data_IF_932893305168
#
_entry.id   IF_932893305168
#
_cell.length_a   1.000
_cell.length_b   1.000
_cell.length_c   1.000
_cell.angle_alpha   90.00
_cell.angle_beta   90.00
_cell.angle_gamma   90.00
#
_symmetry.space_group_name_H-M   'P 1'
#
loop_
_entity.id
_entity.type
_entity.pdbx_description
1 polymer ?
#
# COMPACT_ATOMS: atom_id res chain seq x y z
N UNK A 1 -4.03 -2.49 16.45
CA UNK A 1 -5.51 -2.25 15.39
C UNK A 1 -5.70 -3.59 14.74
N UNK A 2 -6.89 -4.06 14.72
CA UNK A 2 -7.31 -5.47 13.94
C UNK A 2 -8.36 -5.29 12.84
N UNK A 3 -8.56 -5.98 12.27
CA UNK A 3 -9.03 -6.15 10.71
C UNK A 3 -9.30 -7.60 10.42
N UNK A 4 -10.91 -7.70 9.81
CA UNK A 4 -10.56 -8.84 8.97
C UNK A 4 -11.17 -8.54 7.51
N UNK A 5 -10.65 -8.81 6.49
CA UNK A 5 -11.15 -8.95 5.36
C UNK A 5 -11.34 -10.31 4.57
N UNK A 6 -12.64 -9.98 3.46
CA UNK A 6 -12.75 -12.03 2.71
C UNK A 6 -12.02 -11.43 1.50
N UNK A 7 -11.23 -12.39 1.31
CA UNK A 7 -9.97 -12.65 0.71
C UNK A 7 -10.25 -13.31 -1.05
N UNK A 8 -11.59 -13.90 -0.88
CA UNK A 8 -12.04 -14.61 -1.95
C UNK A 8 -11.53 -16.34 -1.75
N UNK A 9 -10.70 -16.45 -2.65
CA UNK A 9 -10.41 -18.50 -3.24
C UNK A 9 -8.97 -18.38 -3.53
N UNK A 10 -8.24 -19.42 -3.71
CA UNK A 10 -6.95 -19.53 -3.97
C UNK A 10 -7.32 -19.96 -5.47
N UNK A 11 -6.90 -20.33 -6.49
CA UNK A 11 -6.94 -20.75 -8.31
C UNK A 11 -7.11 -22.85 -8.08
N UNK A 12 -6.41 -22.82 -6.81
CA UNK A 12 -6.77 -24.69 -6.88
C UNK A 12 -7.45 -25.12 -6.30
N UNK A 13 -8.25 -24.04 -5.06
CA UNK A 13 -9.61 -24.83 -3.96
C UNK A 13 -10.40 -23.39 -4.42
N UNK A 14 -11.04 -22.86 -5.37
CA UNK A 14 -11.85 -22.08 -6.24
C UNK A 14 -13.59 -22.02 -4.94
N UNK A 15 -13.62 -22.93 -4.17
CA UNK A 15 -14.69 -23.37 -3.52
C UNK A 15 -14.38 -22.94 -2.05
N UNK A 16 -13.22 -23.07 -1.58
CA UNK A 16 -12.67 -22.18 -0.10
C UNK A 16 -12.52 -20.97 -0.05
N UNK A 17 -13.60 -20.09 0.61
CA UNK A 17 -13.52 -19.14 0.57
C UNK A 17 -12.94 -18.70 1.91
N UNK A 18 -11.57 -17.59 1.99
CA UNK A 18 -10.46 -17.04 2.67
C UNK A 18 -10.99 -15.67 2.85
N UNK A 19 -10.64 -16.10 4.57
CA UNK A 19 -10.66 -13.96 5.20
C UNK A 19 -8.88 -13.94 5.79
N UNK A 20 -8.75 -12.72 5.50
CA UNK A 20 -7.42 -12.48 5.64
C UNK A 20 -7.48 -11.62 7.74
N UNK A 21 -6.81 -12.04 8.26
CA UNK A 21 -6.78 -11.67 9.78
C UNK A 21 -5.52 -10.46 9.94
N UNK A 22 -5.28 -9.27 10.30
CA UNK A 22 -4.44 -8.52 10.56
C UNK A 22 -4.95 -8.10 11.85
N UNK A 23 -3.60 -8.03 12.58
CA UNK A 23 -3.49 -7.71 14.02
C UNK A 23 -2.40 -7.16 14.24
N UNK A 24 -2.28 -6.03 14.54
CA UNK A 24 -0.98 -4.80 15.12
C UNK A 24 -0.75 -5.19 16.23
N UNK A 25 0.57 -5.20 16.52
CA UNK A 25 1.28 -5.38 18.34
C UNK A 25 2.66 -4.67 17.88
N UNK A 26 3.33 -4.06 19.01
CA UNK A 26 4.27 -3.74 19.18
C UNK A 26 5.20 -4.73 18.55
N UNK A 27 6.56 -4.23 18.18
CA UNK A 27 7.77 -5.19 17.28
C UNK A 27 8.31 -6.49 18.54
N UNK A 28 8.48 -5.69 20.06
CA UNK A 28 8.89 -6.82 21.07
C UNK A 28 8.01 -7.73 20.94
N UNK A 29 6.68 -7.49 21.30
CA UNK A 29 5.56 -8.57 21.30
C UNK A 29 5.54 -9.88 20.51
N UNK A 30 5.95 -9.33 19.36
CA UNK A 30 6.15 -10.38 17.75
C UNK A 30 6.37 -11.85 18.11
N UNK A 31 7.47 -11.93 19.09
CA UNK A 31 8.30 -13.26 19.67
C UNK A 31 7.24 -14.28 20.43
N UNK A 32 6.25 -13.42 21.34
CA UNK A 32 5.57 -14.03 22.03
C UNK A 32 3.58 -14.14 21.73
N UNK A 33 4.01 -13.89 20.40
CA UNK A 33 2.45 -14.04 19.68
C UNK A 33 1.96 -15.30 19.28
N UNK A 34 0.93 -15.71 20.37
CA UNK A 34 0.15 -16.71 20.11
C UNK A 34 1.21 -18.62 20.53
N UNK A 35 2.13 -17.97 21.20
CA UNK A 35 3.55 -19.13 21.67
C UNK A 35 2.44 -19.94 22.36
N UNK A 36 2.10 -19.61 23.60
CA UNK A 36 1.70 -20.45 24.20
C UNK A 36 0.25 -21.06 24.84
N UNK A 37 -0.56 -21.55 25.35
CA UNK A 37 -2.12 -21.47 25.55
C UNK A 37 -2.50 -19.92 26.90
N UNK A 38 -1.60 -19.25 27.34
CA UNK A 38 -2.26 -18.66 28.00
C UNK A 38 -2.45 -16.85 26.92
N UNK A 39 -0.87 -17.10 26.15
CA UNK A 39 -1.12 -16.21 25.08
C UNK A 39 -2.43 -15.91 24.12
N UNK A 40 -2.30 -17.29 23.79
CA UNK A 40 -3.99 -17.28 23.08
C UNK A 40 -5.22 -17.17 23.63
N UNK A 41 -5.19 -16.73 25.17
CA UNK A 41 -6.27 -16.94 25.69
C UNK A 41 -6.71 -15.57 25.98
N UNK A 42 -5.17 -14.80 26.27
CA UNK A 42 -4.80 -13.38 26.26
C UNK A 42 -5.43 -12.56 25.54
N UNK A 43 -4.76 -13.31 24.20
CA UNK A 43 -5.51 -12.57 22.87
C UNK A 43 -7.05 -12.55 22.89
N UNK A 44 -7.08 -13.89 22.60
CA UNK A 44 -8.71 -13.91 22.05
C UNK A 44 -10.05 -13.35 23.33
N UNK A 45 -9.09 -12.95 24.55
CA UNK A 45 -9.87 -12.47 25.65
C UNK A 45 -9.71 -10.88 25.18
N UNK A 46 -9.10 -10.40 24.82
CA UNK A 46 -8.51 -9.30 24.38
C UNK A 46 -9.74 -8.52 23.01
N UNK A 47 -9.71 -9.75 21.62
CA UNK A 47 -10.37 -9.28 20.84
C UNK A 47 -12.01 -9.94 21.34
N UNK A 48 -12.22 -10.12 22.40
CA UNK A 48 -13.93 -9.95 22.51
C UNK A 48 -14.25 -9.19 23.27
N UNK A 49 -13.27 -8.30 24.06
CA UNK A 49 -14.23 -7.20 24.71
C UNK A 49 -14.34 -6.30 23.26
N UNK A 50 -14.02 -6.25 22.27
CA UNK A 50 -14.31 -5.27 20.82
C UNK A 50 -15.51 -6.56 20.10
N UNK A 51 -14.84 -7.65 19.80
CA UNK A 51 -15.80 -8.28 18.30
C UNK A 51 -16.11 -9.36 19.38
N UNK A 52 -17.15 -10.12 20.16
CA UNK A 52 -17.37 -11.33 20.44
C UNK A 52 -17.29 -12.31 19.85
N UNK A 53 -18.21 -12.14 18.72
CA UNK A 53 -18.52 -13.30 17.63
C UNK A 53 -17.26 -13.72 16.64
N UNK A 54 -16.04 -12.15 16.86
CA UNK A 54 -14.78 -12.58 16.04
C UNK A 54 -13.82 -13.34 16.78
N UNK A 55 -13.87 -13.67 17.91
CA UNK A 55 -13.22 -14.26 19.04
C UNK A 55 -13.69 -15.75 18.95
N UNK A 56 -14.66 -15.64 18.90
CA UNK A 56 -15.52 -17.38 18.83
C UNK A 56 -14.88 -17.47 17.88
N UNK A 57 -15.14 -17.01 16.74
CA UNK A 57 -14.79 -17.67 15.54
C UNK A 57 -13.08 -17.90 15.05
N UNK A 58 -12.49 -17.31 15.72
CA UNK A 58 -10.93 -17.13 15.72
C UNK A 58 -10.81 -18.30 16.73
N UNK A 59 -11.60 -18.44 17.71
CA UNK A 59 -11.46 -19.72 18.96
C UNK A 59 -11.38 -20.55 18.07
N UNK A 60 -12.39 -21.21 17.44
CA UNK A 60 -12.82 -22.15 16.10
C UNK A 60 -11.46 -22.59 15.76
N UNK A 61 -10.97 -21.66 15.31
CA UNK A 61 -10.35 -21.70 14.12
C UNK A 61 -8.44 -22.07 14.88
N UNK A 62 -8.35 -21.43 15.81
CA UNK A 62 -6.98 -21.84 16.38
C UNK A 62 -6.92 -23.24 16.97
N UNK A 63 -7.88 -23.79 17.64
CA UNK A 63 -8.12 -25.08 18.09
C UNK A 63 -8.48 -26.46 17.51
N UNK A 64 -8.82 -25.71 15.78
CA UNK A 64 -9.13 -26.89 14.95
C UNK A 64 -8.14 -27.24 14.53
N UNK A 65 -7.87 -28.57 14.41
CA UNK A 65 -6.37 -29.08 13.82
C UNK A 65 -6.13 -29.46 12.26
N UNK A 66 -7.65 -29.40 11.84
CA UNK A 66 -7.28 -29.07 10.09
C UNK A 66 -7.14 -27.46 9.85
N UNK A 67 -7.15 -26.80 10.78
CA UNK A 67 -7.26 -25.73 10.38
C UNK A 67 -5.70 -24.42 10.88
N UNK A 68 -4.71 -24.76 10.26
CA UNK A 68 -3.97 -24.41 10.98
C UNK A 68 -3.51 -22.62 10.35
N UNK A 69 -3.68 -21.58 11.16
CA UNK A 69 -3.78 -20.11 10.34
C UNK A 69 -2.37 -20.21 10.63
N UNK A 70 -1.66 -19.52 8.85
CA UNK A 70 -0.03 -19.16 8.99
C UNK A 70 -0.16 -17.70 9.25
N UNK A 71 0.00 -17.24 10.71
CA UNK A 71 0.66 -16.07 10.97
C UNK A 71 1.71 -15.17 10.25
N UNK A 72 1.81 -13.98 9.82
CA UNK A 72 2.95 -14.20 8.90
C UNK A 72 3.13 -12.52 9.12
N UNK A 73 4.88 -11.96 10.04
CA UNK A 73 4.91 -10.98 10.49
C UNK A 73 5.38 -10.27 9.65
N UNK A 74 4.64 -8.72 9.46
CA UNK A 74 5.35 -8.01 8.24
C UNK A 74 6.01 -6.81 9.21
N UNK A 75 7.15 -6.64 8.35
CA UNK A 75 8.04 -5.80 9.10
C UNK A 75 8.18 -4.30 8.02
N UNK A 76 7.54 -3.44 8.76
CA UNK A 76 7.61 -2.28 7.86
C UNK A 76 9.17 -1.45 8.06
N UNK A 77 9.34 -0.63 6.39
CA UNK A 77 10.50 0.06 6.81
C UNK A 77 10.54 1.35 6.24
N UNK A 78 10.95 2.69 6.52
CA UNK A 78 10.75 3.54 5.29
C UNK A 78 12.09 3.77 4.73
N UNK A 79 11.93 3.88 3.47
CA UNK A 79 12.96 3.66 2.54
C UNK A 79 12.38 5.27 2.16
N UNK A 80 14.02 5.81 1.71
CA UNK A 80 13.77 7.41 1.17
C UNK A 80 15.14 7.32 0.29
N UNK A 81 14.61 7.17 -1.19
CA UNK A 81 15.58 7.16 -2.23
C UNK A 81 15.41 8.98 -2.78
N UNK A 82 17.31 9.68 -3.10
CA UNK A 82 17.20 10.46 -3.53
C UNK A 82 17.47 10.60 -5.16
N UNK A 83 17.56 9.59 -5.46
CA UNK A 83 17.70 9.74 -7.33
C UNK A 83 17.00 7.70 -7.82
N UNK A 84 16.12 8.17 -8.45
CA UNK A 84 15.32 6.91 -9.03
C UNK A 84 15.90 5.70 -9.53
N UNK A 85 17.00 6.34 -10.34
CA UNK A 85 17.46 5.41 -11.29
C UNK A 85 18.70 6.29 -12.27
N UNK A 86 19.58 5.43 -12.32
CA UNK A 86 20.76 5.77 -13.53
C UNK A 86 20.98 4.77 -14.58
N UNK A 87 21.42 5.43 -15.88
CA UNK A 87 21.80 4.53 -17.09
C UNK A 87 20.74 3.35 -17.28
N UNK A 88 20.86 2.23 -17.57
CA UNK A 88 19.85 0.89 -17.24
C UNK A 88 18.85 0.07 -16.32
N UNK A 89 19.42 0.79 -15.15
CA UNK A 89 19.22 0.59 -13.65
C UNK A 89 17.83 2.12 -13.17
N UNK A 90 16.89 1.13 -12.85
CA UNK A 90 15.78 2.34 -11.98
C UNK A 90 15.08 1.35 -10.72
N UNK A 91 15.14 1.91 -10.05
CA UNK A 91 14.46 1.18 -9.03
C UNK A 91 12.64 1.80 -8.35
N UNK A 92 12.06 1.45 -8.33
CA UNK A 92 10.62 1.61 -8.31
C UNK A 92 9.59 0.96 -6.92
N UNK A 93 7.97 1.73 -6.30
CA UNK A 93 7.84 1.43 -5.43
C UNK A 93 8.18 0.88 -4.30
N UNK A 94 8.10 0.46 -3.52
CA UNK A 94 8.26 -0.01 -2.18
C UNK A 94 9.88 -0.16 -2.04
N UNK A 95 10.54 -0.33 -3.08
CA UNK A 95 12.41 -0.72 -3.16
C UNK A 95 12.61 0.89 -3.13
N UNK A 96 12.10 1.90 -3.15
CA UNK A 96 12.38 2.91 -3.48
C UNK A 96 11.65 4.01 -2.74
N UNK A 97 10.95 3.52 -1.66
CA UNK A 97 9.91 4.53 -1.40
C UNK A 97 9.17 4.05 0.14
N UNK A 98 9.22 2.82 0.22
CA UNK A 98 8.67 2.15 0.97
C UNK A 98 8.26 3.38 2.50
N UNK A 99 6.91 3.45 3.16
CA UNK A 99 6.76 4.04 3.70
C UNK A 99 5.43 3.65 4.82
N UNK A 100 5.29 4.05 6.00
CA UNK A 100 4.34 3.41 7.00
C UNK A 100 2.74 3.31 6.39
N UNK A 101 2.14 2.04 6.31
CA UNK A 101 1.01 1.81 5.78
C UNK A 101 -0.22 2.13 5.95
N UNK A 102 -0.22 3.13 6.77
CA UNK A 102 -1.71 4.17 7.73
C UNK A 102 -2.48 4.84 6.30
N UNK A 103 -1.61 5.02 5.47
CA UNK A 103 -2.28 5.67 4.26
C UNK A 103 -3.17 4.64 3.24
N UNK A 104 -2.08 3.33 2.93
CA UNK A 104 -2.56 2.53 2.26
C UNK A 104 -1.92 2.52 0.71
N UNK A 105 -0.98 4.02 0.34
CA UNK A 105 -0.90 4.50 -0.46
C UNK A 105 0.58 3.16 -1.26
N UNK A 106 1.21 1.93 -0.72
CA UNK A 106 2.33 1.41 -1.19
C UNK A 106 1.83 1.08 -2.87
N UNK A 107 0.75 0.25 -2.79
CA UNK A 107 0.30 0.28 -4.18
C UNK A 107 0.34 0.95 -5.35
N UNK A 108 -0.81 2.10 -4.57
CA UNK A 108 -1.00 3.21 -5.83
C UNK A 108 -0.02 3.96 -6.31
N UNK A 109 1.41 4.39 -5.44
CA UNK A 109 2.13 4.89 -5.52
C UNK A 109 3.53 3.91 -6.28
N UNK A 110 3.43 2.64 -6.46
CA UNK A 110 4.31 1.72 -7.65
C UNK A 110 3.67 1.68 -8.40
N UNK A 111 2.14 1.65 -8.66
CA UNK A 111 1.26 1.91 -10.28
C UNK A 111 1.79 3.25 -10.87
N UNK A 112 1.65 4.54 -9.91
CA UNK A 112 1.92 5.59 -10.89
C UNK A 112 3.64 6.01 -11.01
N UNK A 113 4.18 5.23 -10.25
CA UNK A 113 6.00 4.65 -10.91
C UNK A 113 5.71 4.65 -12.07
N UNK A 114 4.86 3.21 -12.47
CA UNK A 114 5.00 2.05 -13.47
C UNK A 114 4.62 3.34 -14.88
N UNK A 115 3.28 3.98 -14.16
CA UNK A 115 3.18 5.03 -15.32
C UNK A 115 3.83 6.33 -15.54
N UNK A 116 4.68 6.58 -14.84
CA UNK A 116 5.13 7.53 -15.01
C UNK A 116 7.07 7.37 -15.85
N UNK A 117 7.15 6.09 -15.54
CA UNK A 117 8.35 5.75 -16.23
C UNK A 117 7.77 5.19 -17.69
N UNK A 118 6.93 5.03 -17.64
CA UNK A 118 6.20 4.80 -18.85
C UNK A 118 6.34 5.93 -19.69
N UNK A 119 5.84 7.42 -19.33
CA UNK A 119 5.87 8.41 -19.95
C UNK A 119 7.31 8.70 -20.18
N UNK A 120 7.91 8.63 -19.46
CA UNK A 120 9.49 9.30 -19.59
C UNK A 120 10.03 8.43 -20.34
N UNK A 121 9.95 6.89 -21.11
CA UNK A 121 10.23 5.79 -21.73
C UNK A 121 9.86 6.73 -23.22
N UNK A 122 8.85 6.67 -23.83
CA UNK A 122 8.07 7.49 -24.60
C UNK A 122 8.90 8.60 -24.88
N UNK A 123 8.97 9.69 -23.60
CA UNK A 123 9.72 11.04 -24.14
C UNK A 123 11.15 10.90 -24.31
N UNK A 124 11.78 9.86 -23.84
CA UNK A 124 13.31 9.73 -23.73
C UNK A 124 13.63 8.97 -25.21
N UNK A 125 13.01 8.34 -25.76
CA UNK A 125 12.99 7.34 -26.65
C UNK A 125 12.84 8.07 -28.17
N UNK A 126 14.08 7.77 -28.78
CA UNK A 126 14.37 8.17 -30.54
C UNK A 126 14.77 6.95 -31.18
N UNK A 127 14.34 6.94 -32.52
CA UNK A 127 14.77 6.10 -33.34
C UNK A 127 15.66 4.74 -32.84
N UNK A 128 14.80 4.09 -31.66
CA UNK A 128 14.92 2.85 -31.14
C UNK A 128 16.29 3.17 -30.25
N UNK A 129 16.83 4.33 -30.10
CA UNK A 129 17.75 4.84 -28.88
C UNK A 129 16.34 5.11 -27.94
N UNK A 130 17.35 5.34 -26.45
CA UNK A 130 16.50 5.90 -24.82
C UNK A 130 17.73 6.68 -24.59
N UNK A 131 17.88 7.84 -24.40
CA UNK A 131 18.29 8.53 -24.22
C UNK A 131 18.09 8.52 -22.09
N UNK A 132 18.76 7.56 -21.92
CA UNK A 132 18.47 7.25 -20.35
C UNK A 132 18.29 8.69 -19.00
N UNK A 133 19.50 9.51 -19.50
CA UNK A 133 19.66 10.67 -18.97
C UNK A 133 18.11 11.34 -18.92
N UNK A 134 17.99 11.38 -19.67
CA UNK A 134 16.95 12.69 -20.19
C UNK A 134 15.16 11.96 -19.31
N UNK A 135 14.98 10.04 -20.06
CA UNK A 135 14.03 9.35 -19.16
C UNK A 135 14.08 9.84 -17.46
N UNK A 136 15.21 9.35 -17.10
CA UNK A 136 15.03 9.73 -15.05
C UNK A 136 14.85 11.07 -15.12
N UNK A 137 15.69 11.91 -15.46
CA UNK A 137 15.16 13.89 -15.88
C UNK A 137 13.77 13.37 -15.47
N UNK A 138 13.14 13.25 -16.26
CA UNK A 138 11.70 13.74 -17.06
C UNK A 138 10.51 12.72 -15.43
N UNK A 139 11.15 11.23 -15.45
CA UNK A 139 10.56 10.37 -14.73
C UNK A 139 10.54 11.29 -13.26
N UNK A 140 11.82 12.08 -12.82
CA UNK A 140 11.85 12.83 -11.58
C UNK A 140 11.07 14.16 -10.97
N UNK A 141 10.53 14.60 -12.37
CA UNK A 141 9.84 15.55 -12.73
C UNK A 141 8.01 15.23 -12.26
N UNK A 142 7.80 14.00 -12.76
CA UNK A 142 6.89 13.59 -12.39
C UNK A 142 6.58 13.00 -10.89
N UNK A 143 7.34 12.18 -10.57
CA UNK A 143 7.47 11.50 -9.14
C UNK A 143 7.88 12.16 -7.58
N UNK A 144 8.64 13.05 -8.08
CA UNK A 144 9.79 13.34 -6.88
C UNK A 144 8.64 13.95 -5.89
N UNK A 145 7.84 14.89 -6.32
CA UNK A 145 7.12 15.80 -5.78
C UNK A 145 6.01 15.05 -4.72
N UNK A 146 5.00 14.00 -5.35
CA UNK A 146 4.46 13.21 -4.97
C UNK A 146 4.71 12.22 -4.05
N UNK A 147 5.89 11.43 -3.96
CA UNK A 147 6.73 10.62 -3.21
C UNK A 147 6.80 11.43 -2.01
N UNK A 148 7.44 12.50 -1.99
CA UNK A 148 8.09 13.34 -0.62
C UNK A 148 6.96 13.64 -0.32
N UNK A 149 5.79 14.24 -0.65
CA UNK A 149 4.28 14.37 0.10
C UNK A 149 4.07 13.72 0.66
N UNK A 150 3.54 12.26 0.11
CA UNK A 150 3.38 10.87 1.06
C UNK A 150 4.07 10.68 2.11
N UNK A 151 5.51 10.29 2.17
CA UNK A 151 6.65 10.20 2.83
C UNK A 151 6.64 11.13 4.04
N UNK A 152 6.37 12.04 3.77
CA UNK A 152 6.40 13.20 4.45
C UNK A 152 4.79 13.13 5.49
N UNK A 153 3.61 13.10 4.83
CA UNK A 153 2.38 12.72 5.23
C UNK A 153 2.20 11.31 6.30
N UNK A 154 2.85 10.63 5.81
CA UNK A 154 2.81 9.32 6.23
C UNK A 154 3.98 9.17 7.69
N UNK A 155 5.29 10.08 7.67
CA UNK A 155 5.78 10.06 8.88
C UNK A 155 4.85 11.07 9.74
N UNK A 156 4.36 11.94 9.39
CA UNK A 156 3.67 13.15 10.54
C UNK A 156 2.33 12.42 10.70
N UNK A 157 1.87 11.49 9.82
CA UNK A 157 0.67 10.37 10.55
C UNK A 157 1.41 9.29 11.82
N UNK A 158 2.32 8.87 11.05
CA UNK A 158 2.79 7.42 12.46
C UNK A 158 2.88 7.76 13.57
N UNK A 159 3.26 8.85 14.06
CA UNK A 159 2.82 9.45 15.70
C UNK A 159 1.50 9.12 16.26
N UNK A 160 0.64 9.79 15.57
CA UNK A 160 -0.99 9.71 15.70
C UNK A 160 -1.36 8.38 15.30
N UNK A 161 -0.77 7.53 14.98
CA UNK A 161 -1.89 6.08 15.10
C UNK A 161 -0.63 5.56 15.83
N UNK A 162 0.64 5.17 15.86
CA UNK A 162 1.47 4.40 16.62
C UNK A 162 1.87 4.32 17.85
N UNK A 163 1.91 5.77 18.63
CA UNK A 163 2.10 6.22 19.98
C UNK A 163 1.28 6.06 20.96
N UNK A 164 1.94 5.73 22.05
CA UNK A 164 1.09 5.85 23.29
C UNK A 164 0.32 6.98 24.16
N UNK A 165 0.44 7.98 22.84
CA UNK A 165 0.01 9.49 23.59
C UNK A 165 -1.52 9.82 24.01
N UNK A 166 -1.93 9.28 24.74
CA UNK A 166 -3.35 9.53 25.37
C UNK A 166 -4.27 10.69 24.54
N UNK A 167 -3.53 11.49 24.44
CA UNK A 167 -3.89 12.82 23.68
C UNK A 167 -3.85 13.09 22.15
N UNK A 168 -3.18 12.47 21.51
CA UNK A 168 -2.84 12.26 20.05
C UNK A 168 -4.80 11.25 19.83
N UNK A 169 -4.89 10.46 20.26
CA UNK A 169 -6.21 9.71 20.22
C UNK A 169 -7.59 10.95 19.49
N UNK A 170 -7.22 11.47 21.27
CA UNK A 170 -8.67 12.56 21.61
C UNK A 170 -8.58 13.80 20.39
N UNK A 171 -7.30 14.43 19.79
CA UNK A 171 -7.36 15.52 18.48
C UNK A 171 -7.49 14.66 17.39
N UNK A 172 -7.58 13.66 17.02
CA UNK A 172 -8.14 12.94 15.84
C UNK A 172 -9.26 12.56 16.50
N UNK A 173 -10.15 12.30 17.18
CA UNK A 173 -11.12 11.71 16.93
C UNK A 173 -12.06 13.22 17.27
N UNK A 174 -11.57 14.65 17.47
CA UNK A 174 -12.39 15.73 17.21
C UNK A 174 -12.05 16.16 16.20
N UNK A 175 -11.07 16.04 15.76
CA UNK A 175 -10.54 16.87 14.11
C UNK A 175 -11.04 16.02 12.84
N UNK A 176 -10.71 14.78 12.87
CA UNK A 176 -11.73 13.96 11.89
C UNK A 176 -12.80 14.39 11.21
N UNK A 177 -13.92 14.10 12.33
CA UNK A 177 -15.52 14.27 11.99
C UNK A 177 -15.31 15.88 11.41
N UNK A 178 -15.07 16.66 12.05
CA UNK A 178 -14.56 18.55 11.62
C UNK A 178 -14.59 18.36 10.03
N UNK A 179 -13.47 17.79 9.82
CA UNK A 179 -12.69 17.78 8.78
C UNK A 179 -14.05 17.64 7.60
N UNK A 180 -14.26 16.80 7.89
CA UNK A 180 -15.36 15.90 6.97
C UNK A 180 -16.47 16.32 6.76
N UNK A 181 -17.15 16.94 7.85
CA UNK A 181 -18.07 18.07 7.47
C UNK A 181 -17.78 19.50 6.88
N UNK A 182 -16.83 19.69 6.37
CA UNK A 182 -16.26 21.16 5.36
C UNK A 182 -16.07 20.21 3.90
N UNK A 183 -16.98 20.94 3.01
CA UNK A 183 -16.95 20.41 1.79
C UNK A 183 -15.13 20.55 0.90
N UNK A 184 -14.47 21.03 1.29
CA UNK A 184 -13.62 21.65 1.02
C UNK A 184 -11.96 20.67 1.49
N UNK A 185 -12.19 20.38 2.67
CA UNK A 185 -11.37 19.32 3.72
C UNK A 185 -11.63 18.42 2.91
N UNK A 186 -13.08 17.63 2.91
CA UNK A 186 -13.59 16.39 2.72
C UNK A 186 -13.04 15.81 1.02
N UNK A 187 -13.45 17.17 -0.09
CA UNK A 187 -12.60 17.13 -1.39
C UNK A 187 -10.80 16.38 -1.34
N UNK A 188 -10.12 17.15 -0.12
CA UNK A 188 -8.62 16.88 -0.26
C UNK A 188 -8.17 16.12 0.33
N UNK A 189 -8.78 15.86 1.21
CA UNK A 189 -8.96 13.90 1.75
C UNK A 189 -9.24 12.67 0.24
N UNK A 190 -10.31 13.46 -0.48
CA UNK A 190 -10.41 12.39 -1.08
C UNK A 190 -9.34 12.39 -2.14
N UNK A 191 -8.84 13.03 -2.57
CA UNK A 191 -7.54 13.23 -3.61
C UNK A 191 -6.77 12.91 -3.11
N UNK A 192 -6.15 12.98 -1.63
CA UNK A 192 -5.11 12.30 -1.23
C UNK A 192 -5.40 10.98 -0.63
N UNK A 193 -6.53 10.12 -0.52
CA UNK A 193 -6.85 8.91 -0.30
C UNK A 193 -6.29 8.09 -2.28
N UNK A 194 -6.81 8.76 -2.95
CA UNK A 194 -6.71 8.21 -4.35
C UNK A 194 -5.36 8.72 -5.24
N UNK A 195 -4.44 9.45 -3.98
CA UNK A 195 -3.08 8.97 -4.81
C UNK A 195 -2.35 10.27 -5.60
N UNK A 196 -3.49 11.36 -5.74
CA UNK A 196 -3.15 11.95 -6.67
C UNK A 196 -2.14 13.41 -5.84
N UNK A 197 -2.12 13.58 -4.79
CA UNK A 197 -1.28 14.45 -4.52
C UNK A 197 0.04 15.00 -4.90
N UNK A 198 0.77 15.71 -5.31
CA UNK A 198 2.23 16.48 -5.41
C UNK A 198 2.50 17.42 -4.10
N UNK A 199 1.56 17.67 -4.03
CA UNK A 199 1.88 18.71 -2.32
C UNK A 199 0.89 19.03 -1.82
N UNK A 200 0.49 19.84 -0.64
CA UNK A 200 -0.67 20.42 0.07
C UNK A 200 -1.63 20.85 -0.65
N UNK A 201 -0.90 21.54 -2.07
CA UNK A 201 -2.23 22.52 -2.88
C UNK A 201 -1.94 22.10 -4.31
N UNK A 202 -0.95 20.99 -4.57
CA UNK A 202 -0.88 20.61 -6.00
C UNK A 202 -0.98 19.10 -6.44
N UNK A 203 -1.92 18.65 -7.07
CA UNK A 203 -2.32 17.32 -7.60
C UNK A 203 -2.34 17.49 -8.70
N UNK A 204 -1.98 15.75 -9.17
CA UNK A 204 -2.11 15.34 -10.79
C UNK A 204 -3.46 15.57 -11.26
N UNK A 205 -3.52 15.90 -12.73
CA UNK A 205 -4.46 15.99 -13.54
C UNK A 205 -5.08 14.21 -13.59
N UNK A 206 -6.11 13.76 -13.09
CA UNK A 206 -6.61 12.57 -13.43
C UNK A 206 -6.46 12.24 -14.88
N UNK A 207 -7.41 13.29 -15.45
CA UNK A 207 -7.66 13.00 -16.94
C UNK A 207 -6.20 12.92 -17.54
N UNK A 208 -4.75 13.07 -17.13
CA UNK A 208 -3.50 12.53 -17.75
C UNK A 208 -3.10 11.20 -17.23
N UNK A 209 -3.77 11.05 -16.07
CA UNK A 209 -2.92 9.69 -15.55
C UNK A 209 -4.05 8.39 -16.23
N UNK A 210 -5.43 8.79 -16.24
CA UNK A 210 -5.95 7.92 -16.93
C UNK A 210 -6.30 7.29 -18.12
N UNK A 211 -5.56 8.52 -19.13
CA UNK A 211 -5.37 7.98 -20.61
C UNK A 211 -4.22 6.89 -20.63
N UNK A 212 -5.17 5.73 -21.19
CA UNK A 212 -4.50 4.33 -21.66
C UNK A 212 -3.54 4.85 -22.88
N UNK A 213 -2.35 4.36 -22.74
CA UNK A 213 -1.40 5.01 -24.35
C UNK A 213 -2.66 4.51 -25.30
N UNK A 214 -2.50 5.50 -26.08
CA UNK A 214 -3.14 5.18 -27.97
C UNK A 214 -2.39 4.01 -28.43
N UNK A 215 -3.04 3.16 -28.85
CA UNK A 215 -2.44 2.04 -29.30
C UNK A 215 -1.57 2.53 -30.82
N UNK A 216 0.20 2.79 -30.69
CA UNK A 216 0.16 3.46 -31.46
C UNK A 216 0.83 2.24 -32.52
N UNK A 217 0.22 1.72 -33.76
CA UNK A 217 0.39 1.08 -35.23
C UNK A 217 2.20 0.55 -34.89
N UNK A 218 2.73 0.95 -34.26
CA UNK A 218 4.46 0.39 -34.25
C UNK A 218 5.04 0.35 -33.25
N UNK A 219 4.29 0.36 -32.05
CA UNK A 219 5.44 -0.21 -30.64
C UNK A 219 5.24 -1.85 -30.83
N UNK A 220 5.50 -2.75 -31.77
CA UNK A 220 6.11 -3.86 -30.93
C UNK A 220 6.86 -4.79 -30.09
N UNK A 221 7.15 -3.42 -29.04
CA UNK A 221 8.24 -3.50 -28.36
C UNK A 221 7.35 -4.55 -27.26
N UNK A 222 6.42 -4.89 -26.80
CA UNK A 222 6.09 -5.65 -25.85
C UNK A 222 4.93 -6.32 -26.51
N UNK A 223 5.97 -7.58 -27.55
CA UNK A 223 4.96 -9.00 -27.47
C UNK A 223 5.11 -9.48 -26.19
N UNK A 224 3.74 -9.04 -25.56
CA UNK A 224 3.20 -10.10 -24.18
C UNK A 224 2.69 -12.01 -25.19
N UNK A 225 4.08 -12.17 -24.74
CA UNK A 225 3.58 -14.14 -25.05
C UNK A 225 2.79 -14.92 -24.20
N UNK A 226 1.43 -13.77 -24.44
CA UNK A 226 0.11 -15.22 -24.04
C UNK A 226 0.31 -16.07 -24.48
N UNK A 227 1.34 -17.23 -24.34
CA UNK A 227 1.39 -18.73 -24.20
C UNK A 227 0.32 -18.98 -23.20
N UNK A 228 -0.96 -19.58 -23.91
CA UNK A 228 -2.09 -20.38 -22.91
C UNK A 228 -0.80 -21.10 -22.41
N UNK A 229 -1.06 -21.17 -20.32
CA UNK A 229 -0.79 -22.02 -19.62
C UNK A 229 -1.67 -23.04 -19.33
N UNK A 230 -1.85 -23.52 -20.46
CA UNK A 230 -2.45 -25.15 -20.47
C UNK A 230 -1.75 -25.95 -20.89
N UNK A 231 -1.18 -26.68 -19.76
CA UNK A 231 -0.48 -27.89 -19.56
C UNK A 231 0.87 -27.86 -18.61
N UNK A 232 0.55 -27.63 -16.96
CA UNK A 232 1.28 -28.85 -16.13
C UNK A 232 0.28 -28.95 -15.01
#
# INVERSE_FOLDING_TARGET
MMGILPTGAIPTEPQQRLSSVFWSLPTPQLQSFLQDEQAKQAWLKQVSERWPKVAEWLKEILYNSQTQPKWLSANYRDVVMTQFGQGRIGVIGDAAHAMSPQLGQGANMALLDAWAFSQSLQHAQKNQNIDWPLLWQHYHQLRRSSTQFYQFLSRLLTPLYQSDHWWAGSLRDLVFPWMYQIPYFRKEMAITISGLKTGPFQQLDYEQVAQLPKESKESSAFHLKSGSLTDF
#
